data_IF_610464701605
#
_entry.id   IF_610464701605
#
_cell.length_a   1.000
_cell.length_b   1.000
_cell.length_c   1.000
_cell.angle_alpha   90.00
_cell.angle_beta   90.00
_cell.angle_gamma   90.00
#
_symmetry.space_group_name_H-M   'P 1'
#
loop_
_entity.id
_entity.type
_entity.pdbx_description
1 polymer ?
#
# COMPACT_ATOMS: atom_id res chain seq x y z
N UNK A 1 46.40 -27.14 -60.50
CA UNK A 1 45.33 -27.05 -61.03
C UNK A 1 44.89 -25.69 -60.95
N UNK A 2 43.45 -25.91 -62.05
CA UNK A 2 43.11 -24.64 -62.04
C UNK A 2 41.59 -24.50 -61.51
N UNK A 3 41.63 -23.22 -60.44
CA UNK A 3 40.22 -23.46 -59.72
C UNK A 3 39.52 -21.54 -60.24
N UNK A 4 37.92 -22.17 -60.06
CA UNK A 4 37.10 -20.85 -60.06
C UNK A 4 37.03 -20.58 -58.57
N UNK A 5 36.91 -19.80 -58.06
CA UNK A 5 36.30 -18.64 -57.17
C UNK A 5 34.86 -17.81 -57.38
N UNK A 6 34.14 -17.72 -57.02
CA UNK A 6 32.56 -16.86 -57.33
C UNK A 6 33.01 -15.35 -55.91
N UNK A 7 32.63 -14.90 -56.12
CA UNK A 7 32.88 -13.75 -55.49
C UNK A 7 31.27 -13.31 -55.74
N UNK A 8 31.41 -12.65 -53.73
CA UNK A 8 29.62 -11.89 -53.63
C UNK A 8 29.11 -11.14 -54.63
N UNK A 9 29.94 -10.43 -55.82
CA UNK A 9 29.12 -9.30 -56.34
C UNK A 9 28.80 -10.37 -58.02
N UNK A 10 28.58 -11.76 -57.62
CA UNK A 10 28.65 -12.90 -58.93
C UNK A 10 29.88 -12.80 -59.80
N UNK A 11 30.91 -12.30 -59.73
CA UNK A 11 32.12 -12.57 -60.45
C UNK A 11 32.99 -13.35 -60.35
N UNK A 12 33.68 -14.24 -60.91
CA UNK A 12 34.68 -15.03 -61.44
C UNK A 12 35.53 -15.44 -61.33
N UNK A 13 36.56 -15.53 -60.23
CA UNK A 13 37.62 -15.41 -60.03
C UNK A 13 38.88 -16.68 -60.64
N UNK A 14 39.51 -16.76 -61.36
CA UNK A 14 40.87 -17.84 -61.88
C UNK A 14 42.00 -17.70 -61.03
N UNK A 15 41.56 -18.52 -60.16
CA UNK A 15 43.02 -19.25 -59.47
C UNK A 15 43.98 -20.07 -60.42
N UNK A 16 45.01 -20.27 -60.25
CA UNK A 16 46.52 -21.01 -60.50
C UNK A 16 46.50 -21.51 -58.90
N UNK A 17 46.30 -22.92 -58.59
CA UNK A 17 46.34 -23.09 -57.14
C UNK A 17 47.45 -24.74 -57.27
N UNK A 18 48.16 -24.83 -56.09
CA UNK A 18 48.45 -26.65 -55.89
C UNK A 18 47.67 -26.94 -55.58
N UNK A 19 47.47 -28.70 -55.00
CA UNK A 19 46.66 -29.80 -54.76
C UNK A 19 46.99 -29.87 -53.02
N UNK A 20 48.26 -29.14 -52.65
CA UNK A 20 48.68 -28.98 -51.08
C UNK A 20 48.33 -28.10 -50.61
N UNK A 21 47.45 -26.70 -50.99
CA UNK A 21 47.32 -25.60 -50.85
C UNK A 21 46.44 -25.61 -50.29
N UNK A 22 46.62 -25.16 -48.74
CA UNK A 22 45.87 -24.96 -48.10
C UNK A 22 43.93 -23.87 -48.11
N UNK A 23 43.43 -24.08 -47.67
CA UNK A 23 42.21 -23.29 -47.95
C UNK A 23 42.51 -21.94 -47.14
N UNK A 24 43.25 -21.34 -45.91
CA UNK A 24 43.76 -20.08 -45.88
C UNK A 24 44.37 -19.36 -46.97
N UNK A 25 45.44 -20.40 -47.79
CA UNK A 25 46.31 -19.42 -48.68
C UNK A 25 45.64 -19.12 -49.99
N UNK A 26 44.12 -19.93 -49.68
CA UNK A 26 43.33 -19.33 -50.72
C UNK A 26 42.73 -18.34 -50.23
N UNK A 27 42.80 -18.43 -49.43
CA UNK A 27 41.39 -17.04 -48.77
C UNK A 27 42.36 -15.94 -48.45
N UNK A 28 43.77 -15.80 -48.58
CA UNK A 28 44.67 -14.73 -48.54
C UNK A 28 45.12 -14.15 -50.02
N UNK A 29 44.93 -15.09 -51.11
CA UNK A 29 44.72 -14.64 -52.50
C UNK A 29 44.05 -14.46 -52.96
N UNK A 30 42.53 -14.09 -52.48
CA UNK A 30 41.00 -13.56 -52.33
C UNK A 30 40.87 -12.38 -52.07
N UNK A 31 41.58 -12.08 -50.63
CA UNK A 31 42.01 -11.04 -50.30
C UNK A 31 42.55 -10.01 -50.93
N UNK A 32 43.62 -10.69 -51.26
CA UNK A 32 44.61 -9.50 -52.34
C UNK A 32 44.00 -8.64 -53.69
N UNK A 33 42.63 -9.67 -54.18
CA UNK A 33 41.84 -9.43 -55.40
C UNK A 33 40.92 -8.52 -55.13
N UNK A 34 40.26 -9.56 -53.60
CA UNK A 34 38.50 -8.51 -53.46
C UNK A 34 38.64 -7.23 -52.36
N UNK A 35 39.81 -7.77 -51.59
CA UNK A 35 39.92 -6.90 -50.31
C UNK A 35 39.54 -7.09 -49.19
N UNK A 36 38.87 -8.39 -49.77
CA UNK A 36 37.79 -8.94 -47.83
C UNK A 36 39.11 -9.47 -47.14
N UNK A 37 38.77 -9.19 -45.81
CA UNK A 37 40.13 -10.05 -45.04
C UNK A 37 39.77 -11.62 -45.14
N UNK A 38 40.95 -12.42 -45.23
CA UNK A 38 40.51 -13.89 -44.89
C UNK A 38 39.90 -14.08 -44.00
N UNK A 39 39.76 -13.90 -42.42
CA UNK A 39 39.32 -13.90 -41.42
C UNK A 39 37.80 -13.92 -41.58
N UNK A 40 37.04 -13.46 -42.16
CA UNK A 40 35.92 -12.52 -42.70
C UNK A 40 35.20 -13.64 -43.56
N UNK A 41 36.09 -14.45 -44.59
CA UNK A 41 35.88 -15.20 -46.02
C UNK A 41 35.28 -16.68 -45.08
N UNK A 42 34.75 -16.75 -46.11
CA UNK A 42 34.07 -18.17 -45.74
C UNK A 42 33.89 -18.93 -47.55
N UNK A 43 34.90 -19.66 -47.00
CA UNK A 43 34.81 -20.72 -49.03
C UNK A 43 33.94 -21.56 -48.53
N UNK A 44 33.19 -21.66 -49.23
CA UNK A 44 32.41 -23.45 -49.55
C UNK A 44 32.24 -24.03 -51.25
N UNK A 45 32.35 -25.00 -50.83
CA UNK A 45 31.91 -26.22 -52.28
C UNK A 45 30.85 -26.78 -52.06
N UNK A 46 29.98 -27.10 -52.75
CA UNK A 46 28.39 -27.44 -52.88
C UNK A 46 27.82 -27.30 -51.33
N UNK A 47 27.90 -25.89 -50.91
CA UNK A 47 27.31 -25.81 -49.91
C UNK A 47 27.72 -26.56 -48.60
N UNK A 48 28.92 -26.77 -48.71
CA UNK A 48 30.03 -27.53 -47.58
C UNK A 48 30.64 -26.10 -47.21
N UNK A 49 31.20 -26.22 -46.00
CA UNK A 49 32.17 -25.05 -45.94
C UNK A 49 33.31 -25.52 -45.40
N UNK A 50 34.54 -25.08 -46.00
CA UNK A 50 35.90 -25.49 -45.93
C UNK A 50 36.09 -24.75 -44.91
N UNK A 51 37.29 -25.97 -43.92
CA UNK A 51 38.16 -25.48 -42.94
C UNK A 51 40.05 -25.07 -43.15
N UNK A 52 40.26 -23.49 -42.61
CA UNK A 52 41.16 -23.16 -42.88
C UNK A 52 42.49 -24.21 -42.71
N UNK A 53 42.64 -25.21 -41.68
CA UNK A 53 43.67 -26.41 -41.98
C UNK A 53 43.65 -27.45 -43.09
N UNK A 54 42.44 -27.72 -44.26
CA UNK A 54 42.83 -28.26 -44.89
C UNK A 54 43.18 -27.88 -46.23
N UNK A 55 43.92 -29.02 -47.20
CA UNK A 55 44.03 -28.77 -48.50
C UNK A 55 43.30 -29.12 -49.15
N UNK A 56 43.21 -28.42 -50.30
CA UNK A 56 42.23 -28.55 -51.39
C UNK A 56 42.29 -30.36 -52.16
N UNK A 57 43.04 -30.95 -51.61
CA UNK A 57 42.92 -32.54 -52.12
C UNK A 57 42.17 -32.75 -51.15
N UNK A 58 42.60 -32.51 -49.69
CA UNK A 58 41.32 -33.13 -48.81
C UNK A 58 39.79 -32.82 -48.74
N UNK A 59 39.75 -31.52 -49.30
CA UNK A 59 38.43 -30.90 -49.39
C UNK A 59 37.81 -31.43 -50.55
N UNK A 60 38.46 -32.68 -51.32
CA UNK A 60 38.21 -33.33 -52.72
C UNK A 60 37.80 -31.91 -53.91
N UNK A 61 38.49 -30.23 -53.95
CA UNK A 61 38.13 -30.01 -54.74
C UNK A 61 39.62 -30.31 -56.06
N UNK A 62 38.92 -30.39 -57.33
CA UNK A 62 39.43 -31.11 -58.31
C UNK A 62 39.71 -29.71 -59.48
N UNK A 63 40.05 -30.09 -60.87
CA UNK A 63 40.58 -29.45 -61.55
C UNK A 63 39.31 -28.51 -61.83
N UNK A 64 38.85 -27.40 -62.42
CA UNK A 64 38.12 -26.23 -62.70
C UNK A 64 36.76 -26.76 -61.74
N UNK A 65 36.48 -26.85 -60.11
CA UNK A 65 35.82 -26.91 -59.58
C UNK A 65 35.86 -25.17 -58.95
N UNK A 66 34.08 -25.52 -58.85
CA UNK A 66 34.13 -23.49 -58.16
C UNK A 66 33.65 -23.45 -56.85
N UNK A 67 34.31 -22.53 -55.94
CA UNK A 67 34.28 -22.37 -54.69
C UNK A 67 33.41 -20.45 -54.80
N UNK A 68 32.69 -20.79 -53.82
CA UNK A 68 31.92 -19.61 -53.00
C UNK A 68 31.95 -18.68 -51.90
N UNK A 69 32.82 -18.22 -52.31
CA UNK A 69 32.90 -16.94 -50.66
C UNK A 69 31.75 -16.42 -50.50
N UNK A 70 31.17 -16.50 -49.49
CA UNK A 70 30.44 -15.92 -47.90
C UNK A 70 31.19 -15.27 -46.87
N UNK A 71 30.34 -13.87 -46.71
CA UNK A 71 30.95 -13.46 -45.35
C UNK A 71 30.06 -13.87 -43.98
N UNK A 72 30.80 -14.55 -42.81
CA UNK A 72 29.93 -14.72 -41.73
C UNK A 72 29.45 -13.19 -40.97
N UNK A 73 27.96 -13.46 -40.92
CA UNK A 73 27.22 -12.43 -40.69
C UNK A 73 27.47 -12.46 -39.20
N UNK A 74 27.71 -10.98 -38.17
CA UNK A 74 27.08 -11.47 -37.17
C UNK A 74 25.59 -11.47 -36.50
N UNK A 75 25.26 -11.70 -36.08
CA UNK A 75 23.47 -12.58 -35.88
C UNK A 75 23.73 -11.94 -34.79
N UNK A 76 22.55 -10.12 -35.09
CA UNK A 76 22.39 -9.65 -34.00
C UNK A 76 21.64 -9.96 -32.75
N UNK A 77 23.02 -9.40 -31.56
CA UNK A 77 22.10 -9.75 -30.43
C UNK A 77 21.69 -9.90 -29.69
N UNK A 78 20.06 -10.66 -28.97
CA UNK A 78 19.18 -10.47 -28.28
C UNK A 78 18.96 -10.18 -27.52
N UNK A 79 18.56 -8.11 -27.72
CA UNK A 79 18.69 -7.17 -27.00
C UNK A 79 17.11 -7.54 -26.11
N UNK A 80 17.95 -8.00 -24.69
CA UNK A 80 16.83 -8.05 -23.25
C UNK A 80 15.82 -7.64 -23.40
N UNK A 81 14.40 -8.14 -23.73
CA UNK A 81 13.39 -7.26 -23.48
C UNK A 81 12.64 -6.48 -22.51
N UNK A 82 12.70 -5.40 -22.56
CA UNK A 82 11.98 -4.93 -21.43
C UNK A 82 10.78 -5.19 -20.16
N UNK A 83 11.58 -5.06 -19.06
CA UNK A 83 10.27 -5.83 -18.36
C UNK A 83 8.89 -5.46 -18.17
N UNK A 84 7.54 -5.69 -18.53
CA UNK A 84 6.30 -5.00 -18.56
C UNK A 84 5.69 -5.53 -17.15
N UNK A 85 5.30 -4.53 -16.20
CA UNK A 85 4.81 -4.67 -15.09
C UNK A 85 3.59 -4.90 -15.22
N UNK A 86 2.86 -5.78 -15.17
CA UNK A 86 1.07 -5.51 -15.35
C UNK A 86 0.36 -5.00 -13.94
N UNK A 87 1.41 -5.56 -12.81
CA UNK A 87 0.68 -5.07 -10.98
C UNK A 87 1.56 -4.34 -10.76
N UNK A 88 0.71 -3.22 -9.81
CA UNK A 88 2.03 -2.52 -8.41
C UNK A 88 2.63 -3.38 -7.80
N UNK A 89 3.75 -2.31 -7.40
CA UNK A 89 4.39 -3.22 -6.25
C UNK A 89 3.70 -3.17 -5.22
N UNK A 90 3.86 -4.48 -4.45
CA UNK A 90 2.98 -4.83 -3.29
C UNK A 90 3.66 -4.15 -2.00
N UNK A 91 2.98 -2.88 -1.58
CA UNK A 91 3.61 -2.35 -0.23
C UNK A 91 3.46 -3.66 1.40
N UNK A 92 4.95 -3.69 1.85
CA UNK A 92 5.48 -4.65 3.01
C UNK A 92 5.12 -4.19 3.97
N UNK A 93 4.27 -5.02 5.02
CA UNK A 93 3.60 -4.60 6.01
C UNK A 93 4.95 -4.30 7.03
N UNK A 94 4.76 -3.17 7.95
CA UNK A 94 6.00 -2.24 8.53
C UNK A 94 4.82 -2.63 10.07
N UNK A 95 5.90 -3.26 11.10
CA UNK A 95 5.11 -3.36 12.18
C UNK A 95 4.85 -2.72 12.80
N UNK A 96 4.05 -1.71 13.69
CA UNK A 96 3.67 -0.34 14.82
C UNK A 96 4.39 -0.76 15.28
N UNK A 97 5.45 0.35 15.86
CA UNK A 97 5.52 0.64 17.17
C UNK A 97 4.95 1.66 18.13
N UNK A 98 3.98 0.96 19.28
CA UNK A 98 3.56 1.73 20.39
C UNK A 98 4.16 1.72 21.45
N UNK A 99 4.49 3.06 22.15
CA UNK A 99 5.38 2.98 23.25
C UNK A 99 4.71 2.78 24.28
N UNK A 100 5.27 2.13 25.28
CA UNK A 100 4.58 2.24 26.84
C UNK A 100 3.48 1.23 27.03
N UNK A 101 3.19 0.27 25.77
CA UNK A 101 2.73 -0.49 25.11
C UNK A 101 2.22 -1.35 26.94
N UNK A 102 2.96 -1.78 27.66
CA UNK A 102 3.01 -2.85 28.72
C UNK A 102 1.63 -1.95 29.75
N UNK A 103 1.75 -0.52 30.06
CA UNK A 103 1.20 0.16 30.88
C UNK A 103 -0.12 -0.19 30.46
N UNK A 104 -0.91 -0.20 29.38
CA UNK A 104 -2.57 -0.87 29.31
C UNK A 104 -3.08 -1.67 30.03
N UNK A 105 -2.01 -2.19 30.19
CA UNK A 105 -2.48 -4.16 31.18
C UNK A 105 -2.96 -4.02 32.79
N UNK A 106 -2.38 -2.58 32.97
CA UNK A 106 -2.28 -2.52 34.24
C UNK A 106 -3.55 -1.17 35.22
N UNK A 107 -4.17 -1.57 35.75
CA UNK A 107 -4.65 0.05 35.95
C UNK A 107 -4.27 0.10 38.14
N UNK A 108 -3.77 1.12 38.47
CA UNK A 108 -3.64 1.40 39.40
C UNK A 108 -4.73 1.96 40.28
N UNK A 109 -5.17 1.32 41.28
CA UNK A 109 -6.50 1.58 42.16
C UNK A 109 -5.90 3.08 43.51
N UNK A 110 -6.83 3.30 43.72
CA UNK A 110 -6.19 4.56 44.73
C UNK A 110 -5.72 4.20 45.68
N UNK A 111 -6.08 2.77 46.40
CA UNK A 111 -5.63 1.90 47.85
C UNK A 111 -3.92 1.66 47.07
N UNK A 112 -3.26 1.80 45.98
CA UNK A 112 -2.19 1.70 45.52
C UNK A 112 -2.45 0.03 45.33
N UNK A 113 -3.06 -0.73 44.82
CA UNK A 113 -3.58 -2.31 44.41
C UNK A 113 -3.53 -2.08 43.02
N UNK A 114 -3.17 -3.06 42.07
CA UNK A 114 -3.09 -3.11 41.06
C UNK A 114 -3.75 -4.62 40.22
N UNK A 115 -4.89 -3.98 39.07
CA UNK A 115 -5.50 -4.79 38.75
C UNK A 115 -5.31 -5.22 37.17
N UNK A 116 -4.80 -5.98 36.96
CA UNK A 116 -4.67 -6.27 35.40
C UNK A 116 -5.86 -6.45 34.80
N UNK A 117 -5.67 -5.73 33.55
CA UNK A 117 -6.78 -5.30 32.56
C UNK A 117 -7.33 -6.35 31.52
N UNK A 118 -6.02 -7.20 31.27
CA UNK A 118 -6.40 -8.37 30.45
C UNK A 118 -5.92 -9.76 30.88
N UNK A 119 -5.96 -10.73 29.97
CA UNK A 119 -6.40 -12.60 30.55
C UNK A 119 -4.89 -12.65 30.41
N UNK A 120 -3.99 -13.33 31.36
CA UNK A 120 -3.30 -14.63 31.30
C UNK A 120 -3.07 -15.21 30.36
N UNK A 121 -2.29 -15.54 29.62
CA UNK A 121 -1.91 -17.19 29.04
C UNK A 121 -2.14 -18.37 30.28
N UNK A 122 -2.77 -19.20 29.74
CA UNK A 122 -2.77 -20.21 30.95
C UNK A 122 -2.01 -21.62 30.27
N UNK A 123 -1.77 -21.82 29.14
CA UNK A 123 -0.52 -22.82 28.36
C UNK A 123 0.77 -22.96 30.17
N UNK A 124 1.26 -23.89 29.99
CA UNK A 124 2.04 -23.85 30.92
C UNK A 124 3.64 -23.43 30.19
N UNK A 125 3.86 -23.43 28.98
CA UNK A 125 4.74 -22.34 28.43
C UNK A 125 4.70 -21.31 28.50
N UNK A 126 3.41 -20.62 28.58
CA UNK A 126 3.41 -18.87 28.81
C UNK A 126 3.21 -18.53 30.48
N UNK A 127 4.23 -18.74 31.42
CA UNK A 127 4.07 -18.39 32.62
C UNK A 127 3.41 -17.30 33.17
N UNK A 128 3.50 -16.57 34.51
CA UNK A 128 2.88 -15.16 34.09
C UNK A 128 3.37 -13.65 33.76
N UNK A 129 2.58 -13.24 33.54
CA UNK A 129 3.01 -11.27 32.54
C UNK A 129 3.00 -11.84 30.83
N UNK A 130 2.44 -13.18 30.89
CA UNK A 130 2.02 -13.23 29.31
C UNK A 130 0.93 -12.89 29.06
N UNK A 131 0.15 -11.75 28.71
CA UNK A 131 -1.40 -11.52 28.55
C UNK A 131 -1.74 -11.77 27.11
N UNK A 132 -2.73 -12.13 27.02
CA UNK A 132 -3.75 -12.51 25.47
C UNK A 132 -4.30 -11.34 25.14
N UNK A 133 -4.16 -11.31 23.67
CA UNK A 133 -4.58 -10.02 23.21
C UNK A 133 -6.24 -10.45 22.96
N UNK A 134 -6.73 -9.34 23.54
CA UNK A 134 -8.35 -9.46 23.40
C UNK A 134 -8.59 -8.36 22.15
N UNK A 135 -8.95 -9.64 21.17
CA UNK A 135 -9.72 -9.09 19.89
C UNK A 135 -11.23 -9.14 20.58
N UNK A 136 -12.01 -8.87 19.48
CA UNK A 136 -13.50 -8.57 19.28
C UNK A 136 -14.42 -9.87 19.54
N UNK A 137 -13.92 -10.67 19.30
CA UNK A 137 -14.54 -12.54 19.03
C UNK A 137 -13.73 -13.53 19.70
N UNK A 138 -12.04 -13.51 20.22
CA UNK A 138 -11.38 -14.06 21.08
C UNK A 138 -9.98 -13.44 21.33
N UNK A 139 -9.82 -14.20 22.75
CA UNK A 139 -8.65 -13.66 22.97
C UNK A 139 -7.60 -14.67 22.43
N UNK A 140 -6.24 -14.13 22.38
CA UNK A 140 -5.07 -14.77 21.52
C UNK A 140 -3.78 -14.48 21.61
N UNK A 141 -3.14 -15.85 22.05
CA UNK A 141 -1.57 -15.58 22.68
C UNK A 141 -1.26 -15.35 21.78
N UNK A 142 -0.16 -14.45 21.74
CA UNK A 142 0.86 -13.97 20.56
C UNK A 142 1.89 -14.87 20.85
N UNK A 143 2.02 -15.71 22.16
CA UNK A 143 3.24 -16.70 22.29
C UNK A 143 3.72 -17.92 21.81
N UNK A 144 2.63 -18.77 22.09
CA UNK A 144 1.86 -19.60 22.06
C UNK A 144 0.12 -20.36 21.25
N UNK A 145 0.22 -19.11 20.44
CA UNK A 145 -0.78 -19.39 19.50
C UNK A 145 -2.76 -19.73 20.03
N UNK A 146 -2.39 -20.02 21.62
CA UNK A 146 -3.60 -20.63 22.33
C UNK A 146 -4.44 -19.51 22.15
N UNK A 147 -5.71 -19.96 21.62
CA UNK A 147 -7.13 -18.86 21.52
C UNK A 147 -8.26 -19.17 22.47
N UNK A 148 -9.02 -18.57 22.88
CA UNK A 148 -10.12 -18.65 23.21
C UNK A 148 -10.97 -18.16 22.78
N UNK A 149 -12.56 -18.41 22.49
CA UNK A 149 -13.46 -17.27 21.83
C UNK A 149 -14.27 -17.49 22.80
N UNK A 150 -14.88 -16.28 22.83
CA UNK A 150 -16.40 -16.12 23.77
C UNK A 150 -17.36 -16.18 23.00
N UNK A 151 -18.38 -17.28 24.60
CA UNK A 151 -19.51 -17.66 24.68
C UNK A 151 -20.58 -16.33 24.46
N UNK A 152 -21.84 -17.02 23.34
CA UNK A 152 -22.57 -16.00 22.87
C UNK A 152 -22.97 -14.96 24.02
N UNK A 153 -22.93 -15.47 25.07
CA UNK A 153 -23.54 -14.94 26.75
C UNK A 153 -22.37 -13.77 27.61
N UNK A 154 -21.43 -14.11 26.67
CA UNK A 154 -19.97 -13.41 27.02
C UNK A 154 -19.74 -12.30 25.83
N UNK A 155 -20.33 -12.64 25.19
CA UNK A 155 -20.08 -11.41 23.33
C UNK A 155 -21.42 -10.44 23.73
N UNK A 156 -22.45 -10.93 24.49
CA UNK A 156 -23.68 -10.35 24.77
C UNK A 156 -23.22 -8.90 25.66
N UNK A 157 -22.61 -9.56 26.48
CA UNK A 157 -21.89 -9.39 27.95
C UNK A 157 -20.65 -7.94 27.27
N UNK A 158 -19.81 -8.39 26.41
CA UNK A 158 -18.88 -7.42 25.98
C UNK A 158 -19.63 -6.47 24.86
N UNK A 159 -20.63 -6.78 23.87
CA UNK A 159 -21.07 -5.81 23.57
C UNK A 159 -21.45 -4.32 23.93
N UNK A 160 -22.70 -5.40 25.26
CA UNK A 160 -22.92 -4.15 25.89
C UNK A 160 -21.88 -3.27 26.61
N UNK A 161 -20.57 -3.83 27.18
CA UNK A 161 -19.88 -3.12 27.46
C UNK A 161 -19.01 -2.13 26.83
N UNK A 162 -18.73 -2.57 25.62
CA UNK A 162 -18.48 -1.71 24.84
C UNK A 162 -19.40 -0.33 24.44
N UNK A 163 -20.19 -1.03 23.96
CA UNK A 163 -21.43 -0.04 23.68
C UNK A 163 -21.58 1.02 24.68
N UNK A 164 -21.70 0.84 26.00
CA UNK A 164 -21.38 2.00 27.40
C UNK A 164 -19.84 2.81 27.25
N UNK A 165 -19.08 2.48 26.52
CA UNK A 165 -17.70 2.87 26.80
C UNK A 165 -17.30 4.22 25.37
N UNK A 166 -18.20 3.54 24.31
CA UNK A 166 -18.68 4.43 23.26
C UNK A 166 -19.22 5.76 23.04
N UNK A 167 -18.30 6.80 23.33
CA UNK A 167 -19.40 7.96 23.03
C UNK A 167 -19.74 8.23 21.26
N UNK A 168 -20.97 7.76 20.89
CA UNK A 168 -21.46 7.64 19.81
C UNK A 168 -21.27 9.15 19.17
N UNK A 169 -20.15 9.45 18.08
CA UNK A 169 -20.53 10.26 17.32
C UNK A 169 -22.15 10.82 17.03
N UNK A 170 -22.62 11.87 17.45
CA UNK A 170 -23.78 12.43 17.33
C UNK A 170 -23.68 13.18 16.33
N UNK A 171 -24.29 12.59 15.54
CA UNK A 171 -24.51 13.94 13.99
C UNK A 171 -25.66 15.66 14.64
N UNK A 172 -24.61 16.08 14.67
CA UNK A 172 -24.65 17.70 15.41
C UNK A 172 -25.84 18.22 14.59
N UNK A 173 -26.53 18.24 12.95
CA UNK A 173 -27.46 18.43 12.96
C UNK A 173 -28.57 18.09 13.13
N UNK A 174 -29.17 16.57 13.02
CA UNK A 174 -30.82 15.97 13.81
C UNK A 174 -30.96 16.47 15.13
N UNK A 175 -29.42 16.21 16.05
CA UNK A 175 -29.56 16.21 17.20
C UNK A 175 -30.61 17.99 17.62
N UNK A 176 -29.73 18.75 16.73
CA UNK A 176 -29.96 20.37 17.16
C UNK A 176 -31.47 20.73 16.45
N UNK A 177 -31.81 20.24 15.45
CA UNK A 177 -33.35 19.87 14.82
C UNK A 177 -34.27 19.67 15.60
N UNK A 178 -33.62 18.56 16.41
CA UNK A 178 -34.79 17.86 17.40
C UNK A 178 -34.92 18.43 18.42
N UNK A 179 -34.43 19.63 19.62
CA UNK A 179 -34.09 20.75 19.65
C UNK A 179 -34.96 21.97 19.65
N UNK A 180 -35.43 21.74 18.31
CA UNK A 180 -36.44 23.00 18.01
C UNK A 180 -37.80 23.15 18.61
N UNK A 181 -38.07 24.08 19.21
CA UNK A 181 -39.41 24.25 20.25
C UNK A 181 -39.25 23.70 21.60
N UNK A 182 -37.95 23.39 22.51
CA UNK A 182 -37.72 23.38 23.35
C UNK A 182 -36.97 23.75 23.87
N UNK A 183 -36.65 24.27 25.79
CA UNK A 183 -35.97 24.79 26.39
C UNK A 183 -34.16 24.05 26.31
N UNK A 184 -33.74 24.93 26.25
CA UNK A 184 -32.70 24.52 25.53
C UNK A 184 -31.33 25.31 26.66
N UNK A 185 -30.21 25.09 26.91
CA UNK A 185 -28.87 25.51 27.67
C UNK A 185 -28.04 25.65 26.73
N UNK A 186 -27.57 27.07 25.84
CA UNK A 186 -26.21 27.19 25.34
C UNK A 186 -25.16 28.11 26.02
N UNK A 187 -24.05 26.96 25.90
CA UNK A 187 -22.58 27.73 26.82
C UNK A 187 -21.65 28.33 25.75
N UNK A 188 -21.29 29.44 25.66
CA UNK A 188 -20.74 30.25 25.08
C UNK A 188 -19.15 29.75 25.24
N UNK A 189 -17.63 30.26 24.57
CA UNK A 189 -16.54 29.39 24.32
C UNK A 189 -16.18 30.56 25.52
N UNK A 190 -16.63 31.72 26.08
CA UNK A 190 -16.19 32.57 26.68
C UNK A 190 -16.55 32.45 28.57
N UNK A 191 -17.28 31.51 28.73
CA UNK A 191 -17.67 31.16 30.31
C UNK A 191 -19.37 31.41 30.49
N UNK A 192 -20.13 32.68 29.20
CA UNK A 192 -21.19 32.93 29.40
C UNK A 192 -22.15 31.96 28.89
N UNK A 193 -23.63 31.48 29.51
CA UNK A 193 -24.31 30.83 29.70
C UNK A 193 -25.62 31.43 28.83
N UNK A 194 -26.28 30.88 28.15
CA UNK A 194 -27.71 31.44 27.68
C UNK A 194 -28.83 30.35 27.63
N UNK A 195 -29.74 30.40 28.66
CA UNK A 195 -30.97 29.64 28.74
C UNK A 195 -32.17 30.00 27.91
N UNK A 196 -32.62 29.47 27.22
CA UNK A 196 -33.92 29.84 25.92
C UNK A 196 -34.60 29.07 25.21
N UNK A 197 -35.92 28.73 24.62
CA UNK A 197 -36.64 28.53 23.64
C UNK A 197 -35.67 28.28 22.44
N UNK A 198 -35.13 26.90 21.94
CA UNK A 198 -35.07 27.33 20.82
C UNK A 198 -35.97 27.58 19.50
N UNK A 199 -36.21 28.54 18.80
CA UNK A 199 -37.14 28.96 18.18
C UNK A 199 -36.58 28.36 16.97
N UNK A 200 -35.50 28.67 16.15
CA UNK A 200 -35.40 28.32 15.08
C UNK A 200 -33.78 27.69 14.89
N UNK A 201 -33.32 27.14 13.76
CA UNK A 201 -32.04 27.06 13.58
C UNK A 201 -31.90 27.13 12.17
N UNK A 202 -30.42 27.72 11.82
CA UNK A 202 -30.08 28.06 10.03
C UNK A 202 -29.06 26.97 9.51
N UNK A 203 -28.99 27.12 8.27
CA UNK A 203 -27.83 26.05 7.40
C UNK A 203 -26.75 26.18 8.15
N UNK A 204 -26.18 27.02 8.78
CA UNK A 204 -25.22 27.42 9.15
C UNK A 204 -24.93 26.99 10.87
N UNK A 205 -26.41 26.33 11.29
CA UNK A 205 -26.48 26.39 12.97
C UNK A 205 -26.15 27.23 13.54
N UNK A 206 -26.49 28.40 13.01
CA UNK A 206 -26.78 29.81 14.06
C UNK A 206 -28.29 29.19 14.74
N UNK A 207 -28.53 29.99 16.33
CA UNK A 207 -29.36 29.04 17.12
C UNK A 207 -29.74 31.00 17.38
N UNK A 208 -31.16 30.88 17.16
CA UNK A 208 -32.18 31.57 17.52
C UNK A 208 -32.97 31.36 18.76
N UNK A 209 -32.89 32.04 20.08
CA UNK A 209 -33.29 31.65 21.60
C UNK A 209 -34.69 32.39 21.91
N UNK A 210 -35.83 32.09 21.66
CA UNK A 210 -36.63 33.19 22.58
C UNK A 210 -36.70 33.12 24.35
N UNK A 211 -37.30 33.82 24.65
CA UNK A 211 -37.28 34.22 26.19
C UNK A 211 -35.60 33.79 26.74
N UNK A 212 -34.81 34.25 25.92
CA UNK A 212 -33.00 34.43 26.57
C UNK A 212 -33.04 34.88 27.97
N UNK A 213 -32.65 33.91 29.00
CA UNK A 213 -31.60 34.54 30.23
C UNK A 213 -30.17 34.40 30.20
N UNK A 214 -29.47 35.47 30.37
CA UNK A 214 -28.13 35.46 30.62
C UNK A 214 -27.60 34.83 32.26
N UNK A 215 -26.18 34.23 32.36
CA UNK A 215 -25.63 33.70 32.87
C UNK A 215 -24.29 33.81 33.03
N UNK A 216 -23.59 34.49 33.63
CA UNK A 216 -22.19 35.01 33.61
C UNK A 216 -21.72 34.47 34.85
N UNK A 217 -20.78 33.47 35.14
CA UNK A 217 -20.35 32.84 36.31
C UNK A 217 -21.74 32.94 37.01
N UNK A 218 -22.16 32.04 36.56
CA UNK A 218 -23.13 31.43 37.15
C UNK A 218 -24.08 31.80 37.92
N UNK A 219 -24.16 33.24 37.92
CA UNK A 219 -24.80 34.66 38.14
C UNK A 219 -26.08 34.69 37.53
N UNK A 220 -27.25 34.75 37.60
CA UNK A 220 -28.16 34.91 36.73
C UNK A 220 -28.32 37.07 37.11
N UNK A 221 -27.96 37.48 35.56
CA UNK A 221 -28.17 38.89 35.06
C UNK A 221 -29.09 39.60 34.44
N UNK A 222 -29.96 38.29 33.89
CA UNK A 222 -31.82 38.84 33.46
C UNK A 222 -32.21 38.46 32.27
N UNK A 223 -33.33 38.45 31.98
CA UNK A 223 -33.66 38.07 30.66
C UNK A 223 -33.80 39.26 29.50
N UNK A 224 -32.81 38.40 28.37
CA UNK A 224 -32.67 39.19 27.14
C UNK A 224 -33.88 39.08 25.81
N UNK A 225 -34.72 38.37 26.04
CA UNK A 225 -35.59 38.27 25.22
C UNK A 225 -35.33 37.20 23.99
N UNK A 226 -35.33 37.84 22.93
CA UNK A 226 -34.73 37.03 21.89
C UNK A 226 -33.46 37.87 21.14
N UNK A 227 -32.89 36.37 21.23
CA UNK A 227 -31.21 36.50 20.78
C UNK A 227 -30.64 35.28 19.80
N UNK A 228 -30.11 35.94 18.67
CA UNK A 228 -29.68 35.09 17.72
C UNK A 228 -27.90 34.97 18.21
N UNK A 229 -27.47 33.94 18.06
CA UNK A 229 -26.04 33.13 18.40
C UNK A 229 -25.58 32.25 17.52
N UNK A 230 -24.05 32.99 17.17
CA UNK A 230 -23.65 32.07 16.11
C UNK A 230 -22.79 30.80 16.31
N UNK A 231 -23.18 30.07 15.59
CA UNK A 231 -22.91 28.36 16.05
C UNK A 231 -21.22 28.96 16.48
N UNK A 232 -20.34 29.47 15.51
CA UNK A 232 -18.76 29.05 16.31
C UNK A 232 -18.68 29.47 17.18
N UNK A 233 -19.20 30.35 18.39
CA UNK A 233 -19.64 31.06 19.62
C UNK A 233 -19.96 29.92 20.88
N UNK A 234 -20.10 29.11 20.38
CA UNK A 234 -20.84 28.13 21.21
C UNK A 234 -19.58 27.07 21.46
N UNK A 235 -19.97 26.96 22.62
CA UNK A 235 -19.24 25.29 22.90
C UNK A 235 -20.12 24.13 23.24
N UNK A 236 -21.65 23.96 23.65
CA UNK A 236 -22.14 23.16 23.32
C UNK A 236 -23.15 23.43 23.72
N UNK A 237 -24.33 22.54 22.87
CA UNK A 237 -25.90 23.22 23.55
C UNK A 237 -26.10 21.32 24.20
N UNK A 238 -26.92 21.96 25.27
CA UNK A 238 -27.93 20.95 25.94
C UNK A 238 -29.00 20.86 26.28
N UNK A 239 -30.51 19.52 25.52
CA UNK A 239 -31.47 19.92 25.97
C UNK A 239 -31.83 20.13 27.87
N UNK A 240 -32.67 21.12 28.21
CA UNK A 240 -33.24 20.91 29.71
C UNK A 240 -34.40 20.33 29.42
N UNK A 241 -34.95 19.34 29.84
CA UNK A 241 -36.03 18.03 30.52
C UNK A 241 -36.46 18.90 31.45
N UNK A 242 -37.58 19.54 31.28
CA UNK A 242 -38.68 20.41 32.31
C UNK A 242 -38.73 19.18 32.97
N UNK A 243 -37.90 18.77 33.89
CA UNK A 243 -38.58 18.14 35.43
C UNK A 243 -39.53 18.75 35.83
N UNK A 244 -40.71 18.53 36.30
CA UNK A 244 -41.91 19.61 37.05
C UNK A 244 -41.80 19.94 38.04
N UNK A 245 -41.65 21.33 38.26
CA UNK A 245 -41.42 22.17 39.62
C UNK A 245 -42.58 22.13 40.50
N UNK A 246 -43.04 21.03 40.59
CA UNK A 246 -44.43 20.41 41.61
C UNK A 246 -44.03 19.62 43.18
N UNK A 247 -42.84 19.09 43.12
CA UNK A 247 -42.01 18.09 43.97
C UNK A 247 -41.55 18.92 45.27
N UNK A 248 -41.30 20.23 45.25
CA UNK A 248 -40.69 21.33 46.54
C UNK A 248 -41.68 22.37 47.01
N UNK A 249 -43.18 21.90 46.93
CA UNK A 249 -43.90 22.29 48.01
C UNK A 249 -44.88 20.96 49.14
N UNK A 250 -43.86 20.54 49.67
CA UNK A 250 -44.14 20.36 51.17
C UNK A 250 -42.85 19.50 51.91
N UNK A 251 -42.20 20.48 52.72
CA UNK A 251 -41.34 20.94 53.40
C UNK A 251 -41.06 21.87 54.76
#
# INVERSE_FOLDING_TARGET
MQIFVRTLDDRTLTLNVQPDDTINEIKEIVEQREGIPADEQRLTLGGISLDDELTLNECHVEEESTLYVLLDLEGGGKKRKKKSYSTPKKNKHKRKKVKLAVLKYYKVEDSGKIRRLRRECPSKQCGAGVFMAAHHDRNYCGKCCVTYMFTKREEENYLIMAATQMKTPLNPRPYINELVGKKILVRLKWGMTYVGVLVSVDQYMNVQLGNAVEYIDEQNKGPLGEILIRCNNILYISGIDEVDEDEDAMA
#
